data_IF_667794578241
#
_entry.id   IF_667794578241
#
_cell.length_a   1.000
_cell.length_b   1.000
_cell.length_c   1.000
_cell.angle_alpha   90.00
_cell.angle_beta   90.00
_cell.angle_gamma   90.00
#
_symmetry.space_group_name_H-M   'P 1'
#
loop_
_entity.id
_entity.type
_entity.pdbx_description
1 polymer ?
#
# COMPACT_ATOMS: atom_id res chain seq x y z
N UNK A 1 15.72 -15.59 4.92
CA UNK A 1 16.58 -15.19 4.85
C UNK A 1 16.28 -13.93 3.94
N UNK A 2 15.88 -12.99 3.88
CA UNK A 2 15.82 -11.75 3.37
C UNK A 2 16.39 -11.74 1.89
N UNK A 3 15.96 -11.75 0.26
CA UNK A 3 16.56 -11.63 -0.60
C UNK A 3 16.25 -10.14 -1.39
N UNK A 4 17.10 -9.17 -1.68
CA UNK A 4 16.32 -7.75 -1.79
C UNK A 4 16.75 -8.09 -3.33
N UNK A 5 16.88 -8.78 -3.96
CA UNK A 5 16.75 -8.85 -5.32
C UNK A 5 15.59 -10.00 -6.19
N UNK A 6 14.82 -10.59 -4.86
CA UNK A 6 13.63 -11.71 -5.02
C UNK A 6 12.49 -11.29 -4.82
N UNK A 7 11.84 -10.92 -6.02
CA UNK A 7 10.09 -10.25 -5.96
C UNK A 7 9.30 -10.62 -5.00
N UNK A 8 9.66 -12.27 -4.79
CA UNK A 8 9.02 -13.23 -3.69
C UNK A 8 9.46 -12.22 -2.12
N UNK A 9 10.39 -11.93 -1.89
CA UNK A 9 11.00 -11.87 -0.64
C UNK A 9 10.57 -10.30 -0.65
N UNK A 10 10.07 -9.30 -1.47
CA UNK A 10 9.50 -7.93 -1.24
C UNK A 10 7.78 -8.33 -1.05
N UNK A 11 7.53 -8.57 -1.95
CA UNK A 11 5.23 -9.37 -1.73
C UNK A 11 5.26 -9.71 -0.22
N UNK A 12 6.18 -10.51 0.34
CA UNK A 12 6.01 -11.21 1.99
C UNK A 12 5.73 -10.23 2.77
N UNK A 13 6.80 -8.90 2.53
CA UNK A 13 6.85 -8.36 3.36
C UNK A 13 5.79 -7.53 3.01
N UNK A 14 5.48 -6.78 1.91
CA UNK A 14 4.26 -6.15 1.56
C UNK A 14 2.86 -6.33 2.08
N UNK A 15 2.79 -7.83 1.71
CA UNK A 15 1.78 -8.59 2.60
C UNK A 15 1.49 -8.68 3.95
N UNK A 16 2.62 -9.04 4.70
CA UNK A 16 2.86 -9.13 6.13
C UNK A 16 2.34 -7.19 6.35
N UNK A 17 2.98 -6.11 6.10
CA UNK A 17 2.98 -4.77 6.41
C UNK A 17 1.22 -4.50 6.08
N UNK A 18 0.20 -4.88 5.25
CA UNK A 18 -0.80 -4.75 4.82
C UNK A 18 -1.67 -5.14 5.63
N UNK A 19 -1.34 -6.72 5.93
CA UNK A 19 -2.37 -7.04 7.08
C UNK A 19 -1.89 -6.63 8.25
N UNK A 20 -0.96 -6.30 8.94
CA UNK A 20 -0.58 -5.21 10.32
C UNK A 20 -1.67 -4.09 9.68
N UNK A 21 -1.08 -3.47 8.79
CA UNK A 21 -1.77 -1.69 8.69
C UNK A 21 -3.53 -2.10 9.12
N UNK A 22 -4.34 -3.82 8.28
CA UNK A 22 -5.47 -3.38 8.35
C UNK A 22 -6.16 -3.61 9.83
N UNK A 23 -4.57 -4.84 10.60
CA UNK A 23 -5.47 -5.06 11.88
C UNK A 23 -5.22 -3.84 13.09
N UNK A 24 -3.95 -2.92 12.62
CA UNK A 24 -4.49 -1.50 13.51
C UNK A 24 -5.47 -0.72 13.57
N UNK A 25 -6.06 -0.77 11.91
CA UNK A 25 -7.20 -0.39 11.92
C UNK A 25 -8.58 -0.66 12.62
N UNK A 26 -8.68 -1.74 12.31
CA UNK A 26 -9.87 -2.85 12.51
C UNK A 26 -9.89 -2.43 14.35
N UNK A 27 -8.63 -2.32 14.95
CA UNK A 27 -8.62 -2.15 16.44
C UNK A 27 -8.30 -0.97 16.95
N UNK A 28 -9.09 0.40 15.90
CA UNK A 28 -8.62 1.47 16.39
C UNK A 28 -7.44 2.17 16.39
N UNK A 29 -6.57 1.53 15.88
CA UNK A 29 -4.65 2.20 15.98
C UNK A 29 -4.50 2.82 14.96
N UNK A 30 -4.89 4.39 14.54
CA UNK A 30 -4.88 4.72 13.51
C UNK A 30 -3.73 5.70 12.99
N UNK A 31 -3.24 5.80 14.51
CA UNK A 31 -1.88 7.01 14.18
C UNK A 31 -0.61 5.77 13.76
N UNK A 32 -0.40 4.46 13.92
CA UNK A 32 0.35 3.24 14.18
C UNK A 32 -0.16 3.35 12.39
N UNK A 33 -1.60 2.36 12.62
CA UNK A 33 -2.23 2.20 11.03
C UNK A 33 -1.69 3.22 9.56
N UNK A 34 -1.91 4.35 9.79
CA UNK A 34 -1.43 5.62 9.25
C UNK A 34 0.15 5.23 8.73
N UNK A 35 0.97 5.36 9.74
CA UNK A 35 2.52 5.47 9.87
C UNK A 35 3.01 4.25 8.71
N UNK A 36 2.43 2.77 9.18
CA UNK A 36 2.60 1.45 8.35
C UNK A 36 1.76 1.89 6.95
N UNK A 37 0.75 2.40 6.64
CA UNK A 37 -0.15 2.38 5.16
C UNK A 37 1.02 3.27 4.23
N UNK A 38 1.83 4.22 4.65
CA UNK A 38 3.18 4.80 3.95
C UNK A 38 4.07 3.51 3.95
N UNK A 39 4.38 2.47 4.55
CA UNK A 39 5.77 1.29 4.54
C UNK A 39 4.50 0.07 3.35
N UNK A 40 3.92 -0.04 4.10
CA UNK A 40 2.51 -0.63 2.83
C UNK A 40 3.03 -0.47 1.77
N UNK A 41 2.56 0.81 1.48
CA UNK A 41 2.46 1.43 -0.14
C UNK A 41 4.02 1.37 -0.69
N UNK A 42 5.20 1.39 -0.11
CA UNK A 42 6.43 1.63 -0.07
C UNK A 42 6.52 0.46 -1.02
N UNK A 43 6.28 -0.36 -0.12
CA UNK A 43 6.63 -2.28 -0.09
C UNK A 43 6.44 -2.86 -1.26
N UNK A 44 4.77 -2.14 -1.87
CA UNK A 44 4.42 -2.88 -3.09
C UNK A 44 5.05 -2.29 -4.24
N UNK A 45 5.04 -1.08 -3.92
CA UNK A 45 5.70 -0.40 -5.24
C UNK A 45 7.06 -0.89 -5.47
N UNK A 46 7.92 -1.06 -4.32
CA UNK A 46 9.14 -1.92 -4.74
C UNK A 46 9.55 -3.58 -4.96
N UNK A 47 7.66 -4.05 -4.57
CA UNK A 47 7.69 -5.34 -5.38
C UNK A 47 7.60 -5.70 -6.86
N UNK A 48 6.64 -4.22 -7.04
CA UNK A 48 6.38 -4.30 -8.63
C UNK A 48 7.43 -3.69 -9.60
N UNK A 49 8.67 -2.71 -8.98
CA UNK A 49 9.72 -2.31 -9.96
C UNK A 49 11.02 -3.52 -9.87
N UNK A 50 11.04 -4.25 -8.67
CA UNK A 50 11.65 -6.09 -8.31
C UNK A 50 11.29 -6.76 -9.65
N UNK A 51 9.86 -7.20 -9.59
CA UNK A 51 9.42 -7.71 -10.45
C UNK A 51 9.36 -7.40 -12.12
N UNK A 52 9.91 -6.45 -12.33
CA UNK A 52 10.94 -5.40 -13.54
C UNK A 52 11.89 -5.48 -13.54
N UNK A 53 12.55 -5.88 -13.15
CA UNK A 53 14.11 -6.01 -13.04
C UNK A 53 15.01 -5.32 -12.40
N UNK A 54 14.39 -4.37 -11.81
CA UNK A 54 15.06 -3.13 -10.94
C UNK A 54 15.90 -4.04 -9.47
N UNK A 55 16.88 -3.42 -9.73
CA UNK A 55 17.48 -4.03 -8.03
C UNK A 55 17.64 -2.69 -7.31
N UNK A 56 17.26 -2.78 -6.08
CA UNK A 56 16.76 -1.91 -4.67
C UNK A 56 18.17 -1.85 -3.41
N UNK A 57 19.01 -1.36 -4.11
CA UNK A 57 20.20 -1.02 -2.94
C UNK A 57 20.65 0.42 -2.44
N UNK A 58 21.67 -0.32 -1.49
CA UNK A 58 21.68 1.52 -0.96
C UNK A 58 21.80 2.76 -1.74
N UNK A 59 21.29 3.41 -1.61
CA UNK A 59 21.86 4.56 -2.57
C UNK A 59 21.41 4.79 -3.96
N UNK A 60 20.56 3.29 -4.43
CA UNK A 60 19.11 3.69 -5.19
C UNK A 60 17.94 4.98 -5.28
N UNK A 61 17.34 5.35 -6.08
CA UNK A 61 16.59 6.12 -6.09
C UNK A 61 15.32 5.47 -5.51
N UNK A 62 14.79 4.05 -5.51
CA UNK A 62 14.09 3.29 -5.13
C UNK A 62 14.49 3.11 -3.54
N UNK A 63 15.79 3.12 -3.04
CA UNK A 63 15.90 2.78 -1.90
C UNK A 63 15.33 3.65 -1.16
N UNK A 64 14.84 4.73 -1.38
CA UNK A 64 14.88 6.29 -0.60
C UNK A 64 12.98 5.43 0.13
N UNK A 65 12.57 6.19 0.69
CA UNK A 65 11.04 5.87 1.44
C UNK A 65 10.28 6.98 0.88
N UNK A 66 10.45 8.02 -0.57
CA UNK A 66 9.61 8.88 -0.87
C UNK A 66 8.84 8.04 -1.56
N UNK A 67 7.19 7.83 -1.63
CA UNK A 67 6.53 7.31 -2.53
C UNK A 67 6.01 8.17 -3.73
N UNK A 68 6.41 9.29 -4.13
CA UNK A 68 6.44 9.77 -5.08
C UNK A 68 7.42 9.42 -6.57
N UNK A 69 8.74 9.28 -5.99
CA UNK A 69 9.63 9.09 -6.58
C UNK A 69 9.44 7.34 -7.10
N UNK A 70 9.01 6.89 -6.48
CA UNK A 70 8.76 5.22 -6.25
C UNK A 70 7.95 5.18 -7.66
N UNK A 71 6.84 5.96 -7.49
CA UNK A 71 5.40 5.78 -8.18
C UNK A 71 5.83 6.31 -9.92
N UNK A 72 7.24 7.37 -9.98
CA UNK A 72 7.82 7.67 -10.97
C UNK A 72 8.57 6.96 -12.05
N UNK A 73 9.29 5.87 -11.09
CA UNK A 73 9.94 4.61 -11.31
C UNK A 73 8.88 3.52 -12.05
N UNK A 74 7.86 3.33 -11.43
CA UNK A 74 6.90 2.72 -11.76
C UNK A 74 6.76 2.71 -12.80
N UNK A 75 6.11 4.26 -13.32
CA UNK A 75 5.95 5.05 -14.70
C UNK A 75 6.52 4.43 -15.52
N UNK A 76 7.40 4.12 -15.76
CA UNK A 76 8.83 3.68 -17.19
C UNK A 76 8.12 2.01 -17.07
N UNK A 77 7.72 1.42 -16.26
CA UNK A 77 6.97 0.12 -17.16
C UNK A 77 5.45 0.58 -17.47
N UNK A 78 4.46 0.98 -16.95
CA UNK A 78 3.37 0.92 -16.63
C UNK A 78 2.69 1.96 -17.03
N UNK A 79 2.27 2.90 -18.08
CA UNK A 79 1.82 4.36 -17.88
C UNK A 79 0.50 4.15 -16.75
N UNK A 80 -0.44 3.39 -16.59
CA UNK A 80 -1.08 3.46 -15.30
C UNK A 80 -1.28 4.02 -13.67
N UNK A 81 0.20 3.84 -13.60
CA UNK A 81 1.21 4.18 -12.69
C UNK A 81 1.13 6.15 -12.30
N UNK A 82 1.08 6.71 -13.76
CA UNK A 82 0.93 8.30 -14.06
C UNK A 82 -1.06 8.41 -13.66
N UNK A 83 -1.74 7.46 -13.41
CA UNK A 83 -2.90 7.71 -13.40
C UNK A 83 -2.96 8.95 -12.30
N UNK A 84 -4.26 10.33 -12.68
CA UNK A 84 -4.22 11.13 -11.52
C UNK A 84 -4.48 10.69 -10.22
N UNK A 85 -5.95 9.55 -10.61
CA UNK A 85 -6.75 9.21 -9.34
C UNK A 85 -5.56 8.08 -8.13
N UNK A 86 -4.23 7.32 -8.96
CA UNK A 86 -4.13 6.86 -8.48
C UNK A 86 -2.43 7.43 -7.72
N UNK A 87 -2.19 8.51 -8.53
CA UNK A 87 -0.74 9.46 -8.07
C UNK A 87 -1.49 10.49 -6.58
N UNK A 88 -2.85 10.73 -6.75
CA UNK A 88 -3.98 11.51 -5.93
C UNK A 88 -3.31 10.79 -4.62
N UNK A 89 -3.54 9.71 -4.34
CA UNK A 89 -3.88 8.68 -2.85
C UNK A 89 -2.04 8.36 -2.49
N UNK A 90 -1.52 8.14 -3.84
CA UNK A 90 0.08 8.12 -2.79
C UNK A 90 0.84 9.31 -2.51
N UNK A 91 -0.07 10.30 -3.07
CA UNK A 91 0.56 12.08 -2.29
C UNK A 91 0.10 12.21 -1.14
N UNK A 92 -0.84 11.57 -0.83
CA UNK A 92 -2.00 11.73 0.28
C UNK A 92 -1.20 10.56 1.61
N UNK A 93 -0.53 9.50 1.27
CA UNK A 93 0.55 8.60 2.39
C UNK A 93 1.62 9.28 2.41
N UNK A 94 2.63 10.13 1.62
CA UNK A 94 3.95 10.53 1.54
C UNK A 94 3.82 11.63 2.33
N UNK A 95 2.47 12.74 2.38
CA UNK A 95 2.33 13.99 3.20
C UNK A 95 1.74 13.38 4.90
N UNK A 96 1.36 12.35 4.65
CA UNK A 96 0.57 11.91 5.98
C UNK A 96 1.62 11.32 6.86
N UNK A 97 2.94 10.76 6.39
CA UNK A 97 3.93 10.17 6.89
C UNK A 97 5.17 11.23 7.66
N UNK A 98 5.11 12.43 6.71
CA UNK A 98 6.10 13.54 6.80
C UNK A 98 5.15 14.23 8.04
N UNK A 99 4.32 14.06 8.17
CA UNK A 99 2.96 15.02 9.31
C UNK A 99 3.47 14.41 10.65
N UNK A 100 3.54 12.98 10.85
CA UNK A 100 3.15 12.04 11.99
C UNK A 100 4.55 11.83 12.35
N UNK A 101 5.58 11.73 11.74
CA UNK A 101 6.80 10.83 11.82
C UNK A 101 7.82 11.92 12.33
N UNK A 102 7.23 13.64 11.92
CA UNK A 102 8.74 14.84 11.42
C UNK A 102 7.50 16.30 11.75
N UNK A 103 6.99 15.81 12.91
CA UNK A 103 6.22 17.30 13.05
C UNK A 103 6.83 19.32 12.85
N UNK A 104 8.06 18.74 13.57
CA UNK A 104 8.78 20.04 14.18
C UNK A 104 9.28 20.42 12.43
N UNK A 105 9.17 19.86 11.20
CA UNK A 105 9.61 20.03 9.99
C UNK A 105 8.70 20.51 9.53
N UNK A 106 7.84 21.11 9.87
CA UNK A 106 6.26 21.55 9.28
C UNK A 106 6.29 23.20 9.67
N UNK A 107 6.82 23.79 8.72
CA UNK A 107 7.04 25.64 8.98
C UNK A 107 5.78 26.05 9.43
N UNK A 108 4.52 26.00 8.97
CA UNK A 108 3.16 25.77 9.70
C UNK A 108 2.19 24.96 9.26
N UNK A 109 1.41 24.17 9.80
CA UNK A 109 0.45 23.05 9.53
C UNK A 109 -0.75 24.31 8.90
N UNK A 110 -0.31 24.54 7.42
CA UNK A 110 -1.48 25.11 6.31
C UNK A 110 -3.05 24.84 6.40
N UNK A 111 -3.49 25.50 7.22
CA UNK A 111 -5.18 25.13 7.79
C UNK A 111 -5.78 23.98 6.93
N UNK A 112 -6.44 22.80 7.70
CA UNK A 112 -6.84 21.82 7.43
C UNK A 112 -6.31 20.53 7.80
N UNK A 113 -4.76 20.70 8.09
CA UNK A 113 -3.85 19.61 8.41
C UNK A 113 -3.64 19.24 9.37
N UNK A 114 -4.38 19.36 10.66
CA UNK A 114 -4.80 18.97 12.10
C UNK A 114 -6.34 17.89 11.68
N UNK A 115 -7.15 18.60 10.75
CA UNK A 115 -8.20 17.65 10.55
C UNK A 115 -8.53 16.24 10.12
N UNK A 116 -6.69 16.31 9.56
CA UNK A 116 -6.55 14.86 9.36
C UNK A 116 -6.33 13.84 10.10
N UNK A 117 -6.37 14.30 12.20
CA UNK A 117 -6.01 13.76 12.46
C UNK A 117 -7.12 13.21 13.54
N UNK A 118 -8.23 13.48 12.94
CA UNK A 118 -10.02 14.03 13.64
C UNK A 118 -10.16 12.74 12.25
N UNK A 119 -10.00 12.85 10.92
CA UNK A 119 -10.18 11.66 10.38
C UNK A 119 -9.98 10.28 10.28
N UNK A 120 -10.79 10.14 11.71
CA UNK A 120 -10.80 8.34 11.47
C UNK A 120 -10.94 7.54 10.34
N UNK A 121 -10.54 6.55 10.29
CA UNK A 121 -11.29 5.60 9.65
C UNK A 121 -11.50 5.60 8.18
N UNK A 122 -10.61 5.62 7.06
CA UNK A 122 -10.51 5.45 5.65
C UNK A 122 -9.28 4.75 5.10
N UNK A 123 -9.42 3.09 5.75
CA UNK A 123 -8.65 2.16 4.57
C UNK A 123 -8.94 2.14 3.80
N UNK A 124 -9.63 2.43 2.95
CA UNK A 124 -10.41 2.35 1.78
C UNK A 124 -8.95 2.89 0.15
N UNK A 125 -8.45 4.13 0.91
CA UNK A 125 -6.93 4.43 0.24
C UNK A 125 -5.62 3.22 -0.45
N UNK A 126 -6.27 3.00 0.97
CA UNK A 126 -4.35 1.63 1.20
C UNK A 126 -5.34 0.72 0.12
N UNK A 127 -6.24 0.37 0.33
CA UNK A 127 -6.85 -1.11 0.00
C UNK A 127 -7.22 -0.89 -1.53
N UNK A 128 -7.27 0.43 -2.23
CA UNK A 128 -7.26 0.52 -3.62
C UNK A 128 -5.95 0.60 -4.23
N UNK A 129 -5.30 1.18 -3.07
CA UNK A 129 -3.77 0.95 -3.83
C UNK A 129 -3.00 -0.04 -4.05
N UNK A 130 -3.29 -1.07 -3.15
CA UNK A 130 -2.93 -2.58 -3.13
C UNK A 130 -3.83 -3.57 -3.99
N UNK A 131 -4.93 -3.09 -4.33
CA UNK A 131 -5.55 -3.63 -5.25
C UNK A 131 -5.09 -3.36 -6.65
N UNK A 132 -4.72 -2.03 -6.75
CA UNK A 132 -3.92 -1.86 -7.97
C UNK A 132 -2.77 -2.28 -8.29
N UNK A 133 -1.83 -2.27 -7.45
CA UNK A 133 -0.69 -2.49 -7.65
C UNK A 133 0.06 -4.53 -7.30
N UNK A 134 -0.65 -4.80 -6.10
CA UNK A 134 -0.45 -6.25 -6.06
C UNK A 134 -0.49 -7.02 -7.40
N UNK A 135 -1.60 -6.91 -8.07
CA UNK A 135 -1.62 -7.85 -8.98
C UNK A 135 -0.82 -7.64 -10.07
N UNK A 136 -0.26 -6.74 -9.97
CA UNK A 136 0.68 -6.15 -11.25
C UNK A 136 2.28 -6.87 -10.50
N UNK A 137 2.41 -6.91 -9.67
CA UNK A 137 3.37 -7.84 -9.44
C UNK A 137 4.14 -9.59 -10.08
N UNK A 138 4.99 -9.52 -10.98
CA UNK A 138 4.86 -10.50 -11.79
C UNK A 138 5.52 -11.40 -10.85
N UNK A 139 4.74 -12.24 -10.44
CA UNK A 139 4.60 -13.83 -9.70
C UNK A 139 4.51 -14.80 -10.09
N UNK A 140 5.61 -16.04 -10.06
CA UNK A 140 5.65 -17.79 -10.71
C UNK A 140 3.84 -18.11 -10.03
N UNK A 141 2.57 -19.07 -9.86
CA UNK A 141 1.72 -19.41 -9.72
C UNK A 141 2.39 -20.15 -8.48
N UNK A 142 3.33 -20.67 -8.24
CA UNK A 142 3.29 -21.47 -6.63
C UNK A 142 4.08 -20.46 -5.60
N UNK A 143 4.41 -19.32 -6.34
CA UNK A 143 4.83 -18.20 -4.96
C UNK A 143 3.81 -16.88 -5.20
N UNK A 144 2.62 -17.24 -6.28
CA UNK A 144 1.71 -16.29 -5.31
C UNK A 144 0.79 -17.41 -4.49
N UNK A 145 0.80 -18.64 -4.74
CA UNK A 145 0.07 -19.83 -3.49
C UNK A 145 0.72 -19.58 -1.90
N UNK A 146 1.79 -19.16 -1.95
CA UNK A 146 2.81 -18.72 -1.14
C UNK A 146 2.66 -17.60 -0.52
N UNK A 147 2.52 -16.37 -0.83
CA UNK A 147 1.70 -15.05 -0.34
C UNK A 147 1.34 -15.19 0.91
N UNK A 148 1.63 -14.06 1.64
CA UNK A 148 1.14 -14.53 3.13
C UNK A 148 -0.81 -14.20 2.93
N UNK A 149 -0.77 -13.13 2.34
CA UNK A 149 -2.27 -12.81 2.04
C UNK A 149 -2.98 -14.49 1.98
N UNK A 150 -2.85 -14.99 0.77
CA UNK A 150 -3.48 -16.32 0.21
C UNK A 150 -3.09 -17.20 1.62
N UNK A 151 -2.11 -17.07 2.32
CA UNK A 151 -2.08 -18.17 3.58
C UNK A 151 -3.01 -18.07 4.50
N UNK A 152 -3.06 -16.57 4.41
CA UNK A 152 -4.33 -16.28 5.42
C UNK A 152 -5.94 -16.68 5.05
N UNK A 153 -5.95 -15.99 3.76
CA UNK A 153 -7.76 -16.06 3.37
C UNK A 153 -7.95 -17.49 3.16
N UNK A 154 -6.82 -18.36 2.58
CA UNK A 154 -7.12 -19.74 2.69
C UNK A 154 -6.59 -20.48 3.84
N UNK A 155 -6.29 -20.02 4.55
CA UNK A 155 -5.96 -20.83 5.80
C UNK A 155 -6.92 -21.24 6.94
N UNK A 156 -6.64 -22.10 7.82
CA UNK A 156 -7.75 -22.36 8.76
C UNK A 156 -8.33 -21.43 9.91
N UNK A 157 -9.59 -21.18 9.67
CA UNK A 157 -10.25 -19.71 10.93
C UNK A 157 -9.43 -19.71 12.02
N UNK A 158 -9.57 -21.09 12.40
CA UNK A 158 -8.76 -21.26 14.08
C UNK A 158 -7.60 -20.57 13.85
N UNK A 159 -6.33 -19.92 13.19
CA UNK A 159 -5.31 -19.98 13.15
C UNK A 159 -5.41 -18.37 12.72
N UNK A 160 -6.52 -17.64 12.10
CA UNK A 160 -6.35 -17.10 10.99
C UNK A 160 -7.60 -15.60 11.20
N UNK A 161 -8.63 -16.40 12.08
CA UNK A 161 -9.59 -15.38 12.05
C UNK A 161 -10.05 -13.95 12.18
N UNK A 162 -8.76 -13.87 13.08
CA UNK A 162 -8.81 -12.37 13.39
C UNK A 162 -8.39 -11.59 12.04
N UNK A 163 -6.86 -12.03 11.28
CA UNK A 163 -6.65 -11.67 9.98
C UNK A 163 -7.49 -11.77 9.25
N UNK A 164 -7.81 -12.89 8.97
CA UNK A 164 -9.05 -12.69 7.96
C UNK A 164 -10.34 -11.70 7.93
N UNK A 165 -10.76 -11.98 9.22
CA UNK A 165 -11.92 -10.35 9.41
C UNK A 165 -11.59 -8.96 9.30
N UNK A 166 -10.04 -8.93 10.07
CA UNK A 166 -9.30 -8.00 8.97
C UNK A 166 -9.32 -7.11 7.88
N UNK A 167 -9.03 -8.35 7.27
CA UNK A 167 -8.33 -8.11 5.69
C UNK A 167 -9.95 -8.04 4.83
N UNK A 168 -10.90 -8.57 5.11
CA UNK A 168 -12.60 -8.92 4.69
C UNK A 168 -13.62 -7.73 5.50
N UNK A 169 -13.60 -7.46 6.54
CA UNK A 169 -14.09 -5.70 6.76
C UNK A 169 -14.10 -4.50 6.14
N UNK A 170 -14.98 -4.69 5.62
CA UNK A 170 -15.05 -3.16 4.92
C UNK A 170 -14.01 -2.75 3.70
N UNK A 171 -13.64 -4.30 2.59
CA UNK A 171 -12.83 -4.05 2.00
C UNK A 171 -13.75 -4.31 0.94
N UNK A 172 -13.67 -3.75 0.23
CA UNK A 172 -14.56 -3.88 -1.31
C UNK A 172 -13.57 -4.91 -2.38
N UNK A 173 -12.14 -4.45 -2.24
CA UNK A 173 -11.16 -4.55 -3.24
C UNK A 173 -10.46 -6.63 -2.87
N UNK A 174 -10.82 -7.00 -1.86
CA UNK A 174 -10.14 -8.03 -1.19
C UNK A 174 -9.96 -9.23 -2.61
N UNK A 175 -10.81 -9.09 -3.11
CA UNK A 175 -11.09 -10.21 -4.29
C UNK A 175 -9.95 -10.14 -5.40
N UNK A 176 -9.58 -8.92 -5.79
CA UNK A 176 -8.88 -8.18 -6.56
C UNK A 176 -7.62 -8.26 -6.14
N UNK A 177 -7.39 -7.98 -4.80
CA UNK A 177 -6.05 -8.22 -4.41
C UNK A 177 -5.74 -9.84 -3.79
N UNK A 178 -6.74 -10.44 -4.01
CA UNK A 178 -6.72 -12.08 -3.84
C UNK A 178 -6.49 -12.74 -4.90
N UNK A 179 -6.42 -12.21 -6.23
CA UNK A 179 -6.43 -12.57 -7.89
C UNK A 179 -5.14 -12.84 -7.78
N UNK A 180 -4.56 -14.57 -8.34
CA UNK A 180 -3.26 -14.47 -9.49
C UNK A 180 -3.17 -14.23 -10.86
N UNK A 181 -4.32 -13.66 -11.28
CA UNK A 181 -3.70 -13.63 -13.10
C UNK A 181 -3.86 -11.97 -12.86
N UNK A 182 -2.82 -11.24 -13.80
CA UNK A 182 -2.67 -9.88 -14.02
C UNK A 182 -3.67 -10.01 -15.15
N UNK A 183 -5.22 -9.42 -15.54
CA UNK A 183 -5.42 -8.65 -16.81
C UNK A 183 -6.01 -7.37 -16.10
N UNK A 184 -5.83 -6.41 -17.30
CA UNK A 184 -5.88 -5.01 -16.72
C UNK A 184 -6.54 -5.00 -15.16
N UNK A 185 -6.12 -4.63 -14.39
CA UNK A 185 -7.03 -4.65 -13.24
C UNK A 185 -7.85 -2.78 -13.14
N UNK A 186 -9.33 -2.75 -13.59
CA UNK A 186 -9.62 -1.93 -13.50
C UNK A 186 -10.36 -1.16 -12.35
N UNK A 187 -9.24 -1.27 -11.12
CA UNK A 187 -9.34 -0.47 -9.60
C UNK A 187 -10.14 0.81 -10.03
N UNK A 188 -11.52 0.82 -9.86
CA UNK A 188 -12.24 1.67 -9.91
C UNK A 188 -12.27 2.74 -9.07
N UNK A 189 -10.94 3.55 -9.03
CA UNK A 189 -10.80 4.65 -7.70
C UNK A 189 -11.93 5.64 -7.73
N UNK A 190 -12.36 5.63 -6.58
CA UNK A 190 -13.17 6.43 -5.67
C UNK A 190 -13.17 8.30 -6.43
N UNK A 191 -14.54 8.60 -7.00
CA UNK A 191 -14.29 9.40 -7.81
C UNK A 191 -14.38 10.86 -6.74
N UNK A 192 -15.13 10.72 -5.43
CA UNK A 192 -14.84 11.68 -4.36
C UNK A 192 -13.75 11.62 -3.51
N UNK A 193 -12.84 11.02 -3.76
CA UNK A 193 -11.22 10.97 -2.99
C UNK A 193 -11.42 13.06 -3.39
N UNK A 194 -10.95 13.03 -2.03
CA UNK A 194 -10.79 14.84 -1.34
C UNK A 194 -10.24 14.69 -0.14
N UNK A 195 -9.52 13.71 0.09
CA UNK A 195 -8.67 13.44 0.87
C UNK A 195 -7.06 14.24 0.52
N UNK A 196 -6.80 14.74 -0.41
CA UNK A 196 -5.93 15.47 -0.66
C UNK A 196 -5.99 16.71 -0.74
N UNK A 197 -7.17 17.65 -0.69
CA UNK A 197 -7.13 18.82 -0.93
C UNK A 197 -7.01 19.87 0.26
N UNK A 198 -6.45 20.55 0.26
CA UNK A 198 -6.51 22.03 1.71
C UNK A 198 -8.06 21.90 2.01
N UNK A 199 -8.23 21.93 3.91
CA UNK A 199 -9.84 22.32 4.31
C UNK A 199 -10.71 21.41 4.04
N UNK A 200 -10.49 20.34 3.98
CA UNK A 200 -11.94 19.17 4.13
C UNK A 200 -12.00 19.32 5.53
#
# INVERSE_FOLDING_TARGET
MYDPDHTFSWIVYGDGSYIATRLLWFTSRQLEASVLSQRTVELYLKAYLVSNGVSIVRGSEGWGHQLTKLKEECSVYSTDFSLEAFSRRVGFFDRYFELVRYPSKLDALKDGQMIWFSFDATIEPLDEIVAFVRPRVKLTQDEWKATVISSVLNGPLKLYGYQQKALRDHNDHIDVIACSESVESKVLFNKHFSYDLPGC
#
